data_IF_238535508286
#
_entry.id   IF_238535508286
#
_cell.length_a   1.000
_cell.length_b   1.000
_cell.length_c   1.000
_cell.angle_alpha   90.00
_cell.angle_beta   90.00
_cell.angle_gamma   90.00
#
_symmetry.space_group_name_H-M   'P 1'
#
loop_
_entity.id
_entity.type
_entity.pdbx_description
1 polymer ?
#
# COMPACT_ATOMS: atom_id res chain seq x y z
N UNK A 1 -31.50 29.59 -17.93
CA UNK A 1 -31.16 28.83 -18.06
C UNK A 1 -30.41 28.17 -16.74
N UNK A 2 -30.91 26.95 -15.48
CA UNK A 2 -29.96 26.91 -14.64
C UNK A 2 -28.57 26.18 -15.07
N UNK A 3 -27.47 26.54 -14.66
CA UNK A 3 -26.11 25.68 -15.58
C UNK A 3 -26.47 24.64 -14.30
N UNK A 4 -25.88 22.96 -14.72
CA UNK A 4 -25.96 22.22 -14.15
C UNK A 4 -24.77 22.15 -12.96
N UNK A 5 -25.04 21.49 -11.82
CA UNK A 5 -23.73 21.25 -10.99
C UNK A 5 -22.90 20.29 -11.83
N UNK A 6 -21.50 20.54 -11.63
CA UNK A 6 -20.61 19.51 -12.45
C UNK A 6 -20.36 18.22 -11.51
N UNK A 7 -20.38 17.29 -12.10
CA UNK A 7 -20.41 15.50 -11.90
C UNK A 7 -19.19 15.86 -10.82
N UNK A 8 -19.50 14.65 -9.58
CA UNK A 8 -18.01 15.07 -8.99
C UNK A 8 -17.13 13.69 -9.43
N UNK A 9 -16.08 14.24 -9.02
CA UNK A 9 -14.95 13.61 -9.46
C UNK A 9 -14.49 12.24 -9.50
N UNK A 10 -14.08 11.23 -10.26
CA UNK A 10 -13.86 10.00 -10.14
C UNK A 10 -12.70 9.51 -8.85
N UNK A 11 -13.58 8.53 -7.80
CA UNK A 11 -12.84 8.13 -6.78
C UNK A 11 -11.34 7.74 -7.19
N UNK A 12 -10.18 8.41 -6.66
CA UNK A 12 -8.59 7.99 -6.80
C UNK A 12 -8.55 6.90 -6.64
N UNK A 13 -7.72 6.04 -7.45
CA UNK A 13 -7.48 5.17 -7.39
C UNK A 13 -6.56 4.51 -6.69
N UNK A 14 -7.01 3.40 -5.47
CA UNK A 14 -6.34 3.44 -4.50
C UNK A 14 -4.66 2.21 -4.88
N UNK A 15 -3.57 3.45 -4.59
CA UNK A 15 -2.37 2.61 -4.67
C UNK A 15 -1.58 2.53 -3.82
N UNK A 16 -1.05 0.68 -3.87
CA UNK A 16 -0.81 0.00 -2.73
C UNK A 16 0.81 -0.28 -3.15
N UNK A 17 1.33 0.10 -4.06
CA UNK A 17 2.59 -0.30 -4.32
C UNK A 17 3.93 -0.15 -3.62
N UNK A 18 3.85 0.89 -2.73
CA UNK A 18 5.03 1.14 -1.50
C UNK A 18 4.30 0.68 -0.40
N UNK A 19 5.53 0.95 0.41
CA UNK A 19 4.78 0.50 1.97
C UNK A 19 4.45 2.01 2.57
N UNK A 20 5.03 2.69 1.88
CA UNK A 20 4.15 4.34 2.44
C UNK A 20 2.78 4.69 1.81
N UNK A 21 2.30 3.48 0.80
CA UNK A 21 1.16 3.64 0.70
C UNK A 21 0.01 2.59 1.76
N UNK A 22 0.54 1.65 1.62
CA UNK A 22 0.37 0.88 3.09
C UNK A 22 0.44 1.19 4.45
N UNK A 23 1.32 1.95 4.89
CA UNK A 23 1.09 2.82 6.28
C UNK A 23 -0.24 3.96 5.95
N UNK A 24 -0.28 4.98 4.85
CA UNK A 24 -1.09 6.09 4.96
C UNK A 24 -2.44 5.04 4.81
N UNK A 25 -2.43 3.71 4.16
CA UNK A 25 -4.49 3.16 4.21
C UNK A 25 -4.50 2.81 5.81
N UNK A 26 -3.59 2.27 6.86
CA UNK A 26 -3.84 1.81 7.92
C UNK A 26 -4.04 2.59 8.45
N UNK A 27 -3.25 4.01 8.61
CA UNK A 27 -3.80 5.45 9.34
C UNK A 27 -5.33 5.74 9.21
N UNK A 28 -5.32 5.45 7.52
CA UNK A 28 -7.08 6.08 7.64
C UNK A 28 -7.79 4.91 7.95
N UNK A 29 -7.61 3.39 7.93
CA UNK A 29 -8.38 2.24 8.36
C UNK A 29 -8.96 2.57 10.28
N UNK A 30 -7.32 2.99 10.59
CA UNK A 30 -7.63 3.01 12.15
C UNK A 30 -8.13 4.42 12.71
N UNK A 31 -8.22 5.20 11.97
CA UNK A 31 -9.07 6.37 12.22
C UNK A 31 -10.88 6.27 11.56
N UNK A 32 -10.98 5.69 10.81
CA UNK A 32 -12.28 5.21 10.68
C UNK A 32 -12.86 4.10 11.28
N UNK A 33 -12.26 3.17 11.59
CA UNK A 33 -12.41 2.19 12.82
C UNK A 33 -13.03 2.70 14.03
N UNK A 34 -11.78 3.82 14.41
CA UNK A 34 -12.00 4.19 15.99
C UNK A 34 -13.41 5.20 16.05
N UNK A 35 -13.54 5.89 15.01
CA UNK A 35 -14.74 6.65 14.43
C UNK A 35 -16.07 5.64 14.71
N UNK A 36 -16.10 4.44 14.71
CA UNK A 36 -16.95 3.83 14.87
C UNK A 36 -17.69 3.50 12.84
N UNK A 37 -16.94 4.04 12.02
CA UNK A 37 -17.70 4.14 10.85
C UNK A 37 -16.90 2.59 10.08
N UNK A 38 -16.22 2.01 10.14
CA UNK A 38 -15.88 0.63 9.67
C UNK A 38 -16.02 -0.26 11.06
N UNK A 39 -16.75 -1.31 10.93
CA UNK A 39 -16.53 -2.46 12.03
C UNK A 39 -15.57 -2.63 12.54
N UNK A 40 -14.64 -2.91 13.30
CA UNK A 40 -13.47 -3.45 14.17
C UNK A 40 -13.38 -5.06 13.53
N UNK A 41 -14.10 -5.65 13.62
CA UNK A 41 -13.90 -6.79 12.85
C UNK A 41 -13.19 -7.12 11.86
N UNK A 42 -14.00 -6.25 10.65
CA UNK A 42 -13.69 -5.83 9.21
C UNK A 42 -12.14 -4.91 9.32
N UNK A 43 -11.81 -4.10 10.06
CA UNK A 43 -10.66 -3.40 10.14
C UNK A 43 -9.71 -4.40 10.01
N UNK A 44 -10.06 -5.23 11.58
CA UNK A 44 -8.79 -6.12 11.57
C UNK A 44 -8.57 -6.99 10.55
N UNK A 45 -9.69 -7.45 9.83
CA UNK A 45 -9.27 -8.64 8.35
C UNK A 45 -8.62 -6.89 7.39
N UNK A 46 -8.77 -6.20 7.42
CA UNK A 46 -8.01 -5.25 6.49
C UNK A 46 -6.92 -5.35 6.46
N UNK A 47 -6.45 -4.75 7.76
CA UNK A 47 -5.02 -4.60 8.58
C UNK A 47 -4.24 -5.60 8.15
N UNK A 48 -4.70 -7.16 8.24
CA UNK A 48 -3.89 -8.32 7.88
C UNK A 48 -3.28 -8.33 6.39
N UNK A 49 -4.27 -8.13 5.45
CA UNK A 49 -4.26 -7.53 4.11
C UNK A 49 -3.53 -6.83 4.02
N UNK A 50 -3.36 -5.41 4.44
CA UNK A 50 -2.07 -4.76 4.51
C UNK A 50 -1.40 -4.91 4.87
N UNK A 51 -1.28 -5.59 5.78
CA UNK A 51 0.17 -6.60 6.26
C UNK A 51 0.86 -6.83 5.38
N UNK A 52 0.38 -8.07 4.72
CA UNK A 52 0.47 -9.42 3.72
C UNK A 52 1.51 -8.40 2.75
N UNK A 53 0.38 -7.34 1.92
CA UNK A 53 0.63 -6.61 0.87
C UNK A 53 2.58 -5.79 1.36
N UNK A 54 2.11 -5.35 2.57
CA UNK A 54 3.34 -4.13 3.32
C UNK A 54 4.98 -5.36 3.01
N UNK A 55 4.76 -6.40 3.34
CA UNK A 55 5.58 -8.02 3.87
C UNK A 55 5.87 -8.01 1.90
N UNK A 56 5.41 -8.12 1.38
CA UNK A 56 5.50 -8.97 -0.37
C UNK A 56 6.19 -7.67 -0.72
N UNK A 57 5.96 -6.30 -0.40
CA UNK A 57 6.39 -5.55 -1.17
C UNK A 57 8.18 -5.17 -0.84
N UNK A 58 8.31 -5.36 0.40
CA UNK A 58 9.78 -5.55 1.24
C UNK A 58 10.25 -6.55 0.56
N UNK A 59 9.80 -8.03 0.61
CA UNK A 59 10.59 -8.99 -0.03
C UNK A 59 11.19 -8.86 -1.61
N UNK A 60 9.86 -8.21 -1.87
CA UNK A 60 10.42 -8.16 -3.81
C UNK A 60 11.63 -7.21 -3.84
N UNK A 61 11.88 -5.73 -2.92
CA UNK A 61 12.18 -4.87 -2.78
C UNK A 61 14.03 -5.31 -2.44
N UNK A 62 13.92 -6.56 -1.86
CA UNK A 62 15.21 -6.83 -1.32
C UNK A 62 15.97 -8.08 -1.58
N UNK A 63 14.98 -8.60 -2.90
CA UNK A 63 15.01 -9.71 -3.69
C UNK A 63 15.95 -8.93 -4.76
N UNK A 64 15.19 -7.92 -5.32
CA UNK A 64 15.95 -6.72 -6.51
C UNK A 64 17.71 -6.66 -5.90
N UNK A 65 17.66 -6.00 -4.57
CA UNK A 65 18.97 -5.60 -3.96
C UNK A 65 19.61 -6.57 -4.09
N UNK A 66 19.38 -8.51 -3.53
CA UNK A 66 20.35 -9.11 -3.38
C UNK A 66 20.79 -9.56 -4.85
N UNK A 67 19.87 -9.28 -6.02
CA UNK A 67 20.09 -10.24 -7.03
C UNK A 67 21.35 -8.90 -7.92
N UNK A 68 21.24 -7.44 -7.52
CA UNK A 68 22.25 -6.54 -7.80
C UNK A 68 23.16 -6.77 -7.25
N UNK A 69 23.51 -7.01 -6.01
CA UNK A 69 25.02 -7.16 -5.67
C UNK A 69 25.54 -8.47 -5.99
N UNK A 70 24.36 -9.35 -5.99
CA UNK A 70 25.37 -11.10 -7.14
C UNK A 70 25.72 -10.99 -7.73
N UNK A 71 24.94 -9.83 -8.73
CA UNK A 71 25.72 -9.94 -10.12
C UNK A 71 27.28 -8.97 -9.97
N UNK A 72 27.25 -7.88 -9.39
CA UNK A 72 28.29 -7.29 -8.73
C UNK A 72 29.37 -8.25 -8.42
N UNK A 73 29.29 -8.96 -7.19
CA UNK A 73 30.18 -9.91 -6.81
C UNK A 73 30.51 -10.59 -7.82
N UNK A 74 29.90 -11.22 -8.91
CA UNK A 74 30.15 -12.09 -10.24
C UNK A 74 31.00 -11.29 -11.27
N UNK A 75 31.36 -10.25 -11.08
CA UNK A 75 32.27 -9.31 -12.06
C UNK A 75 34.04 -9.39 -11.16
N UNK A 76 33.61 -9.82 -10.33
CA UNK A 76 34.86 -9.53 -9.42
C UNK A 76 35.30 -10.79 -9.31
N UNK A 77 35.37 -11.90 -9.69
CA UNK A 77 35.98 -13.44 -10.01
C UNK A 77 36.44 -13.42 -10.95
N UNK A 78 38.19 -13.22 -10.77
CA UNK A 78 39.30 -13.52 -11.85
C UNK A 78 38.65 -14.72 -12.60
#
# INVERSE_FOLDING_TARGET
MKKGKPAAPPPARLTLSKVSHIRAELAKLYREARRGKVPLADATRLTFMLQVMGRLIVDHEFEKRIEALEQGDRHEEP
#
